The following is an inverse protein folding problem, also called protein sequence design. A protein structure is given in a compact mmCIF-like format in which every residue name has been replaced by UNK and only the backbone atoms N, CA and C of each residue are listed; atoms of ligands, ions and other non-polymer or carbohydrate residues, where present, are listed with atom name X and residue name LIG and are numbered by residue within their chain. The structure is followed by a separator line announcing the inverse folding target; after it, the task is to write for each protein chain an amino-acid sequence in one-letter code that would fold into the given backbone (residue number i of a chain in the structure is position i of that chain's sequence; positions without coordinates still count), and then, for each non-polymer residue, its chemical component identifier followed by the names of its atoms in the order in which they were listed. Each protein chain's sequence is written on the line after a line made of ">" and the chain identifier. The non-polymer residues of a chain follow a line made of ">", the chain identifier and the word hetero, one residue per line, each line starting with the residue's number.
data_IF_112802757333
#
_entry.id   IF_112802757333
#
_cell.length_a   1.000
_cell.length_b   1.000
_cell.length_c   1.000
_cell.angle_alpha   90.00
_cell.angle_beta   90.00
_cell.angle_gamma   90.00
#
_symmetry.space_group_name_H-M   'P 1'
#
loop_
_entity.id
_entity.type
_entity.pdbx_description
1 polymer ?
#
# COMPACT_ATOMS: atom_id res chain seq x y z
N UNK A 1 -67.28 17.28 -33.64
CA UNK A 1 -66.31 16.14 -33.98
C UNK A 1 -64.43 16.21 -33.32
N UNK A 2 -64.45 14.98 -32.20
CA UNK A 2 -63.67 14.42 -31.38
C UNK A 2 -62.58 13.51 -32.10
N UNK A 3 -61.12 13.86 -32.94
CA UNK A 3 -60.58 12.94 -32.39
C UNK A 3 -59.39 12.40 -31.28
N UNK A 4 -59.59 11.10 -31.27
CA UNK A 4 -59.41 10.34 -30.22
C UNK A 4 -57.65 9.62 -30.83
N UNK A 5 -56.70 10.48 -30.49
CA UNK A 5 -55.14 9.72 -30.62
C UNK A 5 -54.91 8.96 -29.69
N UNK A 6 -54.90 7.66 -30.15
CA UNK A 6 -54.71 6.52 -29.26
C UNK A 6 -53.29 6.41 -29.27
N UNK A 7 -52.11 6.64 -27.59
CA UNK A 7 -50.65 6.75 -28.05
C UNK A 7 -50.75 4.77 -27.26
N UNK A 8 -50.73 3.99 -28.52
CA UNK A 8 -50.33 2.79 -28.48
C UNK A 8 -48.81 2.63 -27.77
N UNK A 9 -48.40 2.63 -26.44
CA UNK A 9 -47.44 2.10 -26.29
C UNK A 9 -46.97 1.10 -25.92
N UNK A 10 -46.53 0.08 -26.88
CA UNK A 10 -45.87 -1.33 -27.05
C UNK A 10 -45.63 -1.42 -25.13
N UNK A 11 -45.87 -2.68 -25.04
CA UNK A 11 -45.60 -3.18 -23.71
C UNK A 11 -44.49 -4.42 -23.87
N UNK A 12 -43.67 -3.70 -24.59
CA UNK A 12 -41.94 -4.76 -24.72
C UNK A 12 -42.42 -5.04 -23.69
N UNK A 13 -42.30 -6.18 -22.77
CA UNK A 13 -42.36 -7.52 -21.49
C UNK A 13 -40.71 -7.45 -21.59
N UNK A 14 -40.04 -6.92 -20.92
CA UNK A 14 -38.73 -8.10 -20.89
C UNK A 14 -38.05 -9.43 -20.50
N UNK A 15 -37.48 -9.97 -21.59
CA UNK A 15 -37.66 -11.25 -21.74
C UNK A 15 -36.80 -11.49 -20.72
N UNK A 16 -37.07 -13.05 -20.48
CA UNK A 16 -36.16 -13.92 -19.55
C UNK A 16 -34.82 -14.12 -20.24
N UNK A 17 -34.33 -13.91 -21.30
CA UNK A 17 -33.18 -13.88 -21.89
C UNK A 17 -32.71 -12.79 -21.85
N UNK A 18 -33.10 -11.51 -21.60
CA UNK A 18 -32.55 -10.25 -21.41
C UNK A 18 -32.47 -9.79 -19.86
N UNK A 19 -33.69 -10.30 -18.92
CA UNK A 19 -33.21 -10.60 -17.74
C UNK A 19 -31.73 -11.50 -17.44
N UNK A 20 -31.57 -12.72 -18.21
CA UNK A 20 -30.43 -13.64 -17.74
C UNK A 20 -29.11 -12.87 -18.45
N UNK A 21 -29.61 -12.12 -19.59
CA UNK A 21 -28.15 -11.23 -20.64
C UNK A 21 -27.55 -9.97 -18.77
N UNK A 22 -28.42 -9.55 -18.55
CA UNK A 22 -28.22 -8.27 -17.84
C UNK A 22 -27.60 -8.79 -16.01
N UNK A 23 -28.47 -10.02 -15.76
CA UNK A 23 -27.76 -10.22 -14.39
C UNK A 23 -26.40 -10.98 -15.04
N UNK A 24 -26.21 -11.88 -16.13
CA UNK A 24 -24.29 -12.09 -16.22
C UNK A 24 -23.48 -11.06 -16.66
N UNK A 25 -23.66 -9.83 -16.90
CA UNK A 25 -23.44 -9.03 -17.30
C UNK A 25 -22.93 -8.37 -15.95
N UNK A 26 -23.34 -7.87 -15.47
CA UNK A 26 -23.63 -7.71 -13.48
C UNK A 26 -22.39 -8.19 -12.84
N UNK A 27 -23.00 -9.65 -12.90
CA UNK A 27 -22.01 -10.41 -11.95
C UNK A 27 -20.77 -10.21 -12.46
N UNK A 28 -20.46 -10.40 -14.36
CA UNK A 28 -19.18 -9.95 -14.76
C UNK A 28 -18.54 -8.66 -14.56
N UNK A 29 -19.31 -7.88 -14.28
CA UNK A 29 -18.56 -6.57 -13.87
C UNK A 29 -18.23 -6.81 -12.16
N UNK A 30 -18.94 -7.10 -11.32
CA UNK A 30 -18.98 -7.63 -10.37
C UNK A 30 -17.47 -8.09 -9.33
N UNK A 31 -17.27 -8.87 -10.43
CA UNK A 31 -16.14 -10.11 -10.51
C UNK A 31 -14.59 -9.25 -10.45
N UNK A 32 -15.33 -8.71 -12.07
CA UNK A 32 -13.56 -7.74 -12.46
C UNK A 32 -13.24 -6.50 -11.49
N UNK A 33 -14.75 -5.58 -10.74
CA UNK A 33 -14.28 -4.54 -9.94
C UNK A 33 -13.74 -5.64 -8.72
N UNK A 34 -13.93 -6.22 -7.76
CA UNK A 34 -13.19 -6.96 -6.84
C UNK A 34 -11.99 -7.30 -6.90
N UNK A 35 -11.37 -7.55 -8.07
CA UNK A 35 -9.75 -8.02 -8.73
C UNK A 35 -8.92 -6.63 -8.78
N UNK A 36 -9.40 -5.41 -8.93
CA UNK A 36 -8.55 -4.57 -9.01
C UNK A 36 -8.49 -3.63 -7.42
N UNK A 37 -9.59 -4.03 -6.57
CA UNK A 37 -9.20 -3.63 -5.32
C UNK A 37 -7.96 -4.15 -4.41
N UNK A 38 -7.90 -5.10 -4.66
CA UNK A 38 -7.02 -5.81 -3.40
C UNK A 38 -5.54 -5.08 -4.34
N UNK A 39 -5.23 -4.61 -5.63
CA UNK A 39 -3.66 -4.51 -5.86
C UNK A 39 -3.29 -2.78 -5.62
N UNK A 40 -4.93 -1.83 -5.58
CA UNK A 40 -4.85 -0.42 -5.02
C UNK A 40 -4.22 -0.67 -3.35
N UNK A 41 -4.81 -1.28 -2.87
CA UNK A 41 -4.53 -1.34 -1.12
C UNK A 41 -3.01 -1.73 -1.12
N UNK A 42 -2.30 -2.88 -1.60
CA UNK A 42 -1.30 -3.00 -1.75
C UNK A 42 -0.29 -1.95 -2.09
N UNK A 43 -0.66 -1.03 -2.83
CA UNK A 43 -0.15 -0.60 -3.55
C UNK A 43 -0.12 0.83 -2.85
N UNK A 44 -0.28 1.00 -2.09
CA UNK A 44 -1.17 2.32 -0.95
C UNK A 44 -0.20 1.66 0.54
N UNK A 45 -0.19 0.88 0.26
CA UNK A 45 0.61 0.32 2.20
C UNK A 45 2.80 0.07 1.06
N UNK A 46 2.79 -0.14 0.02
CA UNK A 46 3.98 0.16 -0.42
C UNK A 46 4.44 1.07 -0.37
N UNK A 47 3.84 2.18 -0.71
CA UNK A 47 3.72 3.66 -0.87
C UNK A 47 3.81 4.57 0.76
N UNK A 48 3.37 4.08 1.40
CA UNK A 48 3.90 3.89 2.92
C UNK A 48 4.84 3.61 3.49
N UNK A 49 5.34 2.38 3.14
CA UNK A 49 6.03 1.44 3.81
C UNK A 49 7.77 2.42 3.23
N UNK A 50 7.75 2.93 1.47
CA UNK A 50 9.30 3.90 1.12
C UNK A 50 8.73 5.03 1.67
N UNK A 51 7.71 5.59 2.10
CA UNK A 51 8.09 7.31 3.09
C UNK A 51 8.05 7.06 4.10
N UNK A 52 8.11 6.03 4.80
CA UNK A 52 8.21 5.57 6.65
C UNK A 52 9.97 5.15 6.55
N UNK A 53 10.43 4.27 5.35
CA UNK A 53 11.79 4.10 5.28
C UNK A 53 12.36 5.20 5.00
N UNK A 54 12.32 6.12 4.25
CA UNK A 54 13.07 7.15 3.64
C UNK A 54 13.29 8.37 4.84
N UNK A 55 11.92 8.53 5.82
CA UNK A 55 11.83 9.08 6.90
C UNK A 55 12.92 8.04 7.89
N UNK A 56 13.09 7.42 8.49
CA UNK A 56 13.77 6.85 9.24
C UNK A 56 15.68 6.46 8.63
N UNK A 57 15.59 6.54 7.23
CA UNK A 57 16.59 6.64 6.24
C UNK A 57 17.67 8.40 6.87
N UNK A 58 16.80 8.90 6.70
CA UNK A 58 17.04 10.58 6.69
C UNK A 58 17.60 10.57 8.16
N UNK A 59 16.87 10.07 9.19
CA UNK A 59 16.99 10.36 10.41
C UNK A 59 18.00 9.54 11.03
N UNK A 60 18.20 8.11 10.44
CA UNK A 60 19.84 7.71 10.38
C UNK A 60 20.76 8.25 9.62
N UNK A 61 21.36 8.95 8.83
CA UNK A 61 22.11 9.87 7.98
C UNK A 61 22.02 10.74 9.09
N UNK A 62 21.33 11.71 9.60
CA UNK A 62 21.80 12.54 10.53
C UNK A 62 22.43 12.19 12.05
N UNK A 63 21.60 11.27 12.51
CA UNK A 63 22.48 10.15 13.24
C UNK A 63 23.95 10.15 13.17
N UNK A 64 24.14 9.41 12.10
CA UNK A 64 25.52 9.07 11.68
C UNK A 64 26.54 10.31 11.28
N UNK A 65 25.98 11.69 10.95
CA UNK A 65 26.22 13.05 10.54
C UNK A 65 26.62 13.40 11.91
N UNK A 66 25.88 13.39 12.77
CA UNK A 66 26.58 14.04 14.35
C UNK A 66 27.29 13.42 15.03
N UNK A 67 27.46 11.77 14.68
CA UNK A 67 28.00 10.46 15.83
C UNK A 67 29.07 10.04 14.85
N UNK A 68 30.26 10.02 13.95
CA UNK A 68 31.05 9.74 13.22
C UNK A 68 32.06 8.68 13.17
N UNK A 69 32.21 8.80 14.54
CA UNK A 69 32.40 7.43 15.55
C UNK A 69 31.70 5.99 15.24
N UNK A 70 30.69 6.21 15.26
CA UNK A 70 29.32 5.17 16.15
C UNK A 70 29.14 4.06 14.52
N UNK A 71 29.23 3.06 14.72
CA UNK A 71 29.06 1.55 13.80
C UNK A 71 27.42 1.70 13.41
N UNK A 72 27.62 1.84 12.52
CA UNK A 72 26.12 1.77 12.18
C UNK A 72 24.97 0.39 12.56
N UNK A 73 25.75 -0.25 12.57
CA UNK A 73 25.76 -2.50 13.41
C UNK A 73 25.29 -1.69 14.81
N UNK A 74 25.68 -0.85 15.71
CA UNK A 74 25.71 -0.59 16.80
C UNK A 74 24.25 0.58 17.26
N UNK A 75 23.64 0.93 15.80
CA UNK A 75 22.79 2.04 15.95
C UNK A 75 21.30 0.97 16.30
N UNK A 76 20.53 1.73 17.36
CA UNK A 76 18.93 1.44 17.71
C UNK A 76 18.09 2.45 17.46
N UNK A 77 16.95 1.68 17.54
CA UNK A 77 15.76 2.33 16.62
C UNK A 77 15.67 4.16 17.42
N UNK A 78 15.78 3.81 19.03
CA UNK A 78 15.88 4.88 20.06
C UNK A 78 16.60 5.70 20.03
N UNK A 79 17.79 5.45 19.21
CA UNK A 79 18.75 6.74 18.78
C UNK A 79 18.69 7.74 17.53
N UNK A 80 17.64 7.29 16.82
CA UNK A 80 16.62 8.00 15.58
C UNK A 80 15.42 8.33 16.03
N UNK A 81 15.06 8.06 16.71
CA UNK A 81 13.56 8.70 17.32
C UNK A 81 13.75 10.33 17.10
N UNK A 82 14.90 10.90 17.84
CA UNK A 82 15.15 12.33 17.88
C UNK A 82 15.31 12.96 17.09
N UNK A 83 15.46 12.35 15.57
CA UNK A 83 16.22 12.70 14.32
C UNK A 83 15.17 12.49 13.34
N UNK A 84 14.01 12.25 13.70
CA UNK A 84 12.92 11.69 12.60
C UNK A 84 12.40 12.92 12.46
N UNK A 85 12.27 13.25 11.18
CA UNK A 85 11.68 14.78 10.82
C UNK A 85 10.22 14.92 11.02
N UNK A 86 9.22 14.09 11.27
CA UNK A 86 7.84 14.08 12.20
C UNK A 86 7.93 14.66 13.40
N UNK A 87 9.34 14.08 14.06
CA UNK A 87 9.20 14.46 15.31
C UNK A 87 8.17 13.49 16.26
N UNK A 88 7.97 12.43 16.13
CA UNK A 88 7.13 11.56 16.58
C UNK A 88 8.23 10.77 17.86
N UNK A 89 7.76 10.24 18.89
CA UNK A 89 8.01 9.24 20.18
C UNK A 89 8.63 8.13 19.39
N UNK A 90 7.97 7.80 18.62
CA UNK A 90 8.27 6.55 18.28
C UNK A 90 8.66 6.28 16.40
N UNK A 91 9.27 4.99 15.83
CA UNK A 91 9.69 4.92 14.46
C UNK A 91 8.29 4.73 13.92
N UNK A 92 7.78 5.25 12.77
CA UNK A 92 6.72 4.97 12.16
C UNK A 92 6.17 4.17 11.45
N UNK A 93 5.27 3.15 11.78
CA UNK A 93 4.00 2.09 11.75
C UNK A 93 3.80 2.00 10.65
N UNK A 94 4.55 0.64 10.12
CA UNK A 94 4.62 0.02 8.66
C UNK A 94 3.83 -1.52 8.77
N UNK A 95 2.85 -1.85 7.69
CA UNK A 95 2.22 -3.31 7.71
C UNK A 95 2.69 -4.12 6.50
N UNK A 96 2.69 -5.04 6.41
CA UNK A 96 2.81 -6.14 5.77
C UNK A 96 1.30 -6.23 4.63
N UNK A 97 1.72 -6.89 3.55
CA UNK A 97 -0.04 -6.77 2.63
C UNK A 97 -0.91 -7.83 3.44
N UNK A 98 -0.58 -8.62 4.30
CA UNK A 98 -1.63 -9.33 5.15
C UNK A 98 -1.82 -8.25 6.54
N UNK A 99 -1.28 -7.55 7.15
CA UNK A 99 -1.78 -6.57 8.15
C UNK A 99 -1.11 -6.65 9.18
N UNK A 100 0.19 -7.20 9.25
CA UNK A 100 1.01 -7.68 10.08
C UNK A 100 2.18 -6.16 10.20
N UNK A 101 2.49 -5.96 11.44
CA UNK A 101 3.04 -4.88 11.78
C UNK A 101 4.71 -5.05 11.27
N UNK A 102 5.35 -4.10 10.64
CA UNK A 102 6.72 -4.93 10.51
C UNK A 102 7.59 -4.00 11.29
N UNK A 103 9.22 -4.40 11.12
CA UNK A 103 9.83 -3.70 11.74
C UNK A 103 10.89 -3.33 10.98
N UNK A 104 11.68 -2.05 11.72
CA UNK A 104 13.23 -1.66 10.80
C UNK A 104 14.54 -2.06 11.72
N UNK A 105 14.46 -2.64 10.45
CA UNK A 105 16.79 -3.09 10.76
C UNK A 105 17.61 -1.61 10.58
N UNK A 106 17.65 -0.91 11.54
CA UNK A 106 18.47 0.05 11.49
C UNK A 106 20.03 -0.46 11.69
N UNK A 107 20.30 -1.28 11.55
CA UNK A 107 21.78 -1.67 11.81
C UNK A 107 22.43 -1.99 10.51
N UNK A 108 21.59 -1.33 9.23
CA UNK A 108 22.21 -1.84 8.02
C UNK A 108 21.47 -0.01 7.37
N UNK A 109 22.29 0.64 6.68
CA UNK A 109 22.20 1.58 6.13
C UNK A 109 22.65 1.46 4.35
N UNK A 110 21.60 1.18 3.70
CA UNK A 110 20.07 1.60 3.87
C UNK A 110 19.25 0.44 4.78
N UNK A 111 18.17 1.00 5.66
CA UNK A 111 17.45 0.64 7.01
C UNK A 111 16.39 0.10 5.86
N UNK A 112 16.28 -1.42 6.45
CA UNK A 112 15.14 -2.16 5.93
C UNK A 112 14.18 -2.39 6.65
N UNK A 113 12.98 -3.10 5.94
CA UNK A 113 11.83 -3.70 6.82
C UNK A 113 12.27 -5.55 6.93
N UNK A 114 11.95 -5.67 8.32
CA UNK A 114 11.84 -7.04 8.42
C UNK A 114 10.34 -7.55 8.91
N UNK A 115 10.14 -8.63 8.87
CA UNK A 115 9.26 -9.28 9.69
C UNK A 115 9.60 -10.11 11.24
N UNK A 116 8.67 -10.15 11.79
CA UNK A 116 9.01 -10.53 13.12
C UNK A 116 9.87 -11.71 13.06
N UNK A 117 9.97 -12.70 12.16
CA UNK A 117 10.73 -13.83 11.53
C UNK A 117 12.56 -13.21 11.54
N UNK A 118 12.63 -11.94 11.08
CA UNK A 118 13.58 -11.35 11.24
C UNK A 118 14.24 -11.64 9.27
N UNK A 119 13.40 -11.90 8.74
CA UNK A 119 13.86 -11.85 7.75
C UNK A 119 13.61 -10.76 6.52
N UNK A 120 14.10 -10.23 5.85
CA UNK A 120 13.55 -9.13 4.95
C UNK A 120 12.98 -8.97 4.51
N UNK A 121 12.12 -8.03 4.55
CA UNK A 121 10.81 -7.93 3.93
C UNK A 121 10.61 -7.24 3.04
N UNK A 122 10.50 -7.68 1.82
CA UNK A 122 10.16 -6.54 0.39
C UNK A 122 9.22 -7.78 -0.78
N UNK A 123 8.09 -7.87 -0.55
CA UNK A 123 6.93 -8.38 -1.25
C UNK A 123 7.08 -8.10 -2.93
N UNK A 124 7.89 -6.96 -3.06
CA UNK A 124 7.91 -6.60 -5.13
C UNK A 124 9.03 -7.89 -5.55
N UNK A 125 9.40 -8.08 -4.53
CA UNK A 125 10.97 -9.33 -5.41
C UNK A 125 12.47 -8.78 -6.02
N UNK A 126 11.78 -7.21 -5.66
CA UNK A 126 13.33 -6.73 -6.51
C UNK A 126 13.64 -5.17 -5.99
N UNK A 127 15.37 -5.44 -4.92
CA UNK A 127 15.51 -4.43 -3.93
C UNK A 127 15.58 -3.63 -4.53
N UNK A 128 15.70 -3.20 -5.54
CA UNK A 128 15.66 -1.54 -6.24
C UNK A 128 14.72 -1.10 -7.08
N UNK A 129 13.23 -1.33 -6.83
CA UNK A 129 12.19 -0.93 -7.05
C UNK A 129 11.49 0.23 -6.28
N UNK A 130 12.36 1.29 -5.07
CA UNK A 130 11.98 2.22 -4.70
C UNK A 130 10.61 1.82 -3.88
N UNK A 131 9.93 1.37 -3.94
CA UNK A 131 8.37 0.85 -3.50
C UNK A 131 8.56 0.16 -1.96
N UNK A 132 9.27 -0.93 -1.45
CA UNK A 132 9.70 -1.06 -0.25
C UNK A 132 11.21 -1.32 0.47
N UNK A 133 11.97 -0.72 -0.57
CA UNK A 133 13.32 -0.60 -0.72
C UNK A 133 13.46 1.00 -0.29
N UNK A 134 15.19 1.60 0.10
CA UNK A 134 15.39 2.66 0.00
C UNK A 134 16.77 3.30 -0.43
N UNK A 135 17.52 4.08 -0.68
CA UNK A 135 19.30 4.40 -0.76
C UNK A 135 19.89 4.01 -2.28
N UNK A 136 18.61 4.18 -3.18
CA UNK A 136 19.30 4.04 -4.45
C UNK A 136 19.87 5.62 -4.76
#
# INVERSE_FOLDING_TARGET
>A
MRIHTRYDLSPRGVTLVELTVVIFVILSIMGATMYFAGNIGEWNKGKKASAALREVFVAQRSYLADNPRREVASITGNDLIQYLPSGGSLLPRVEDLNGNSLSYDVTKSPPVLTELSGVVYDPSGSPVDSLWDVGE
#
